data_IF_028693080448
#
_entry.id   IF_028693080448
#
_cell.length_a   1.000
_cell.length_b   1.000
_cell.length_c   1.000
_cell.angle_alpha   90.00
_cell.angle_beta   90.00
_cell.angle_gamma   90.00
#
_symmetry.space_group_name_H-M   'P 1'
#
loop_
_entity.id
_entity.type
_entity.pdbx_description
1 polymer ?
#
# COMPACT_ATOMS: atom_id res chain seq x y z
N UNK A 1 18.55 31.42 0.74
CA UNK A 1 17.23 30.46 -0.15
C UNK A 1 16.13 31.38 -0.60
N UNK A 2 16.21 31.59 -1.93
CA UNK A 2 15.38 32.61 -2.27
C UNK A 2 13.47 32.27 -1.61
N UNK A 3 12.92 33.51 -1.80
CA UNK A 3 11.71 33.32 -1.02
C UNK A 3 10.58 31.73 -1.95
N UNK A 4 10.88 32.59 -2.93
CA UNK A 4 9.94 31.51 -4.01
C UNK A 4 10.12 30.09 -3.77
N UNK A 5 11.40 29.71 -3.89
CA UNK A 5 11.97 28.07 -3.45
C UNK A 5 11.23 27.55 -2.34
N UNK A 6 11.98 28.63 -1.07
CA UNK A 6 11.13 28.38 0.26
C UNK A 6 9.54 28.29 -0.08
N UNK A 7 8.70 29.15 -0.16
CA UNK A 7 7.45 29.16 -0.33
C UNK A 7 6.68 27.85 -1.34
N UNK A 8 7.60 27.02 -2.15
CA UNK A 8 7.37 26.23 -3.22
C UNK A 8 7.44 24.88 -2.54
N UNK A 9 8.87 24.96 -1.79
CA UNK A 9 9.07 23.72 -1.16
C UNK A 9 8.12 23.20 0.43
N UNK A 10 7.48 24.30 0.90
CA UNK A 10 6.58 23.95 1.90
C UNK A 10 4.91 23.87 1.35
N UNK A 11 5.17 24.49 0.01
CA UNK A 11 3.80 24.19 -0.37
C UNK A 11 3.71 22.15 -1.39
N UNK A 12 4.88 22.35 -1.50
CA UNK A 12 5.16 20.77 -2.25
C UNK A 12 5.42 19.70 -1.01
N UNK A 13 6.35 19.97 0.15
CA UNK A 13 6.05 19.04 1.25
C UNK A 13 4.46 19.13 1.27
N UNK A 14 3.63 19.77 1.33
CA UNK A 14 1.95 19.39 1.68
C UNK A 14 1.60 18.56 1.09
N UNK A 15 1.48 19.10 -0.39
CA UNK A 15 0.85 18.53 -1.48
C UNK A 15 1.41 16.82 -1.24
N UNK A 16 2.55 16.77 -1.35
CA UNK A 16 3.22 15.07 -1.53
C UNK A 16 2.94 14.35 -0.09
N UNK A 17 3.22 15.33 1.24
CA UNK A 17 2.80 14.35 2.18
C UNK A 17 1.17 14.31 2.45
N UNK A 18 0.28 14.58 1.37
CA UNK A 18 -1.24 14.60 1.44
C UNK A 18 -1.14 13.24 0.28
N UNK A 19 -0.11 13.04 -0.90
CA UNK A 19 -0.56 12.24 -1.66
C UNK A 19 0.09 10.82 -0.57
N UNK A 20 1.32 10.59 -0.10
CA UNK A 20 1.71 9.53 0.89
C UNK A 20 0.97 9.10 1.79
N UNK A 21 0.28 10.23 2.70
CA UNK A 21 -0.52 9.67 3.84
C UNK A 21 -1.67 10.41 3.10
N UNK A 22 -2.52 9.19 2.42
CA UNK A 22 -4.09 9.18 1.97
C UNK A 22 -4.85 9.46 3.47
N UNK A 23 -5.38 10.33 3.51
CA UNK A 23 -6.45 10.75 4.62
C UNK A 23 -7.80 11.13 3.51
N UNK A 24 -9.18 10.61 4.42
CA UNK A 24 -9.66 10.70 3.54
C UNK A 24 -10.72 12.00 3.03
N UNK A 25 -10.31 13.00 3.25
CA UNK A 25 -10.23 14.59 2.90
C UNK A 25 -9.59 14.44 1.08
N UNK A 26 -8.60 14.07 1.05
CA UNK A 26 -7.96 13.70 0.08
C UNK A 26 -7.90 12.63 -1.24
N UNK A 27 -9.59 12.00 -1.23
CA UNK A 27 -9.76 10.62 -1.56
C UNK A 27 -9.99 11.05 -3.01
N UNK A 28 -9.96 12.32 -3.78
CA UNK A 28 -9.78 12.89 -5.02
C UNK A 28 -8.38 12.43 -5.81
N UNK A 29 -7.42 12.91 -4.83
CA UNK A 29 -5.94 12.92 -5.31
C UNK A 29 -5.52 11.56 -4.86
N UNK A 30 -5.69 10.24 -4.90
CA UNK A 30 -5.38 9.19 -4.50
C UNK A 30 -4.94 8.13 -5.55
N UNK A 31 -3.71 7.68 -5.64
CA UNK A 31 -2.69 6.46 -6.79
C UNK A 31 -4.22 5.83 -7.11
N UNK A 32 -5.39 5.77 -6.95
CA UNK A 32 -6.18 5.29 -7.50
C UNK A 32 -7.07 5.76 -8.33
N UNK A 33 -7.37 6.88 -8.23
CA UNK A 33 -8.01 7.90 -9.33
C UNK A 33 -7.18 8.07 -10.75
N UNK A 34 -6.01 8.84 -9.85
CA UNK A 34 -5.19 9.05 -10.82
C UNK A 34 -4.59 8.00 -11.97
N UNK A 35 -4.64 6.45 -11.49
CA UNK A 35 -4.40 5.32 -12.18
C UNK A 35 -6.15 4.60 -13.14
N UNK A 36 -6.64 5.06 -12.38
CA UNK A 36 -8.23 4.52 -12.49
C UNK A 36 -8.42 4.09 -13.96
N UNK A 37 -7.70 4.30 -15.23
CA UNK A 37 -8.61 3.94 -16.59
C UNK A 37 -7.03 2.37 -16.48
N UNK A 38 -6.20 2.37 -15.66
CA UNK A 38 -4.59 1.36 -16.00
C UNK A 38 -5.28 0.44 -15.00
N UNK A 39 -5.91 0.58 -13.63
CA UNK A 39 -6.23 -0.40 -12.66
C UNK A 39 -7.39 -0.89 -13.22
N UNK A 40 -8.63 -0.24 -13.71
CA UNK A 40 -9.50 -1.07 -13.78
C UNK A 40 -10.18 -1.20 -12.61
N UNK A 41 -11.51 -1.94 -12.63
CA UNK A 41 -12.20 -2.73 -11.09
C UNK A 41 -11.29 -3.62 -10.31
N UNK A 42 -11.53 -2.92 -9.05
CA UNK A 42 -10.99 -4.18 -8.20
C UNK A 42 -12.18 -5.08 -7.93
N UNK A 43 -13.22 -4.92 -8.55
CA UNK A 43 -14.27 -6.57 -8.29
C UNK A 43 -14.24 -7.57 -9.58
N UNK A 44 -13.38 -6.81 -10.70
CA UNK A 44 -13.18 -7.79 -11.20
C UNK A 44 -12.26 -9.02 -11.24
N UNK A 45 -11.02 -8.55 -11.06
CA UNK A 45 -9.33 -9.23 -10.61
C UNK A 45 -9.40 -8.30 -9.38
N UNK A 46 -9.69 -8.45 -8.32
CA UNK A 46 -8.75 -8.05 -6.91
C UNK A 46 -7.21 -8.15 -6.97
N UNK A 47 -7.18 -9.37 -7.13
CA UNK A 47 -5.38 -9.71 -6.68
C UNK A 47 -4.39 -8.63 -7.82
N UNK A 48 -5.24 -8.86 -8.97
CA UNK A 48 -4.46 -8.19 -10.43
C UNK A 48 -4.81 -6.97 -9.83
N UNK A 49 -6.02 -6.11 -9.62
CA UNK A 49 -5.79 -4.84 -9.36
C UNK A 49 -4.91 -4.76 -7.90
N UNK A 50 -4.45 -5.00 -7.26
CA UNK A 50 -3.92 -4.92 -6.60
C UNK A 50 -2.48 -4.92 -6.60
N UNK A 51 -1.66 -5.68 -7.64
CA UNK A 51 -0.50 -5.65 -8.42
C UNK A 51 -0.38 -4.48 -8.67
N UNK A 52 -1.49 -4.05 -9.94
CA UNK A 52 -1.10 -2.90 -10.06
C UNK A 52 -1.31 -1.90 -9.66
N UNK A 53 -2.01 -1.55 -8.58
CA UNK A 53 -2.08 -0.49 -7.78
C UNK A 53 -0.95 -0.15 -7.11
N UNK A 54 -0.14 -1.44 -6.38
CA UNK A 54 1.19 -1.25 -5.74
C UNK A 54 1.99 -0.80 -6.72
N UNK A 55 2.25 -1.66 -8.06
CA UNK A 55 3.16 -0.57 -9.20
C UNK A 55 3.14 0.54 -9.45
N UNK A 56 1.83 1.33 -9.73
CA UNK A 56 1.48 2.41 -10.01
C UNK A 56 2.11 3.28 -8.95
N UNK A 57 1.58 3.00 -7.38
CA UNK A 57 2.32 3.46 -6.37
C UNK A 57 3.48 3.82 -5.73
N UNK A 58 4.69 2.51 -6.40
CA UNK A 58 5.87 2.80 -6.76
C UNK A 58 5.89 3.83 -7.60
N UNK A 59 5.83 3.62 -8.46
CA UNK A 59 6.55 4.62 -9.57
C UNK A 59 5.94 6.33 -9.01
N UNK A 60 4.26 6.48 -8.77
CA UNK A 60 4.13 7.84 -8.53
C UNK A 60 4.95 8.21 -6.99
N UNK A 61 5.09 7.50 -6.13
CA UNK A 61 5.95 8.07 -4.88
C UNK A 61 7.73 7.76 -5.62
N UNK A 62 8.42 7.38 -6.22
CA UNK A 62 9.43 7.52 -6.75
C UNK A 62 9.65 8.53 -7.71
N UNK A 63 8.63 9.46 -8.08
CA UNK A 63 8.65 10.33 -9.65
C UNK A 63 8.47 11.59 -8.20
N UNK A 64 7.92 11.67 -7.35
CA UNK A 64 7.88 12.58 -6.12
C UNK A 64 9.16 13.54 -6.43
N UNK A 65 10.39 12.66 -5.79
CA UNK A 65 11.59 13.90 -6.04
C UNK A 65 12.18 14.55 -7.68
N UNK A 66 12.21 13.61 -8.11
CA UNK A 66 11.98 14.47 -9.86
C UNK A 66 10.97 15.05 -10.27
N UNK A 67 9.81 15.50 -9.70
CA UNK A 67 8.83 16.60 -9.64
C UNK A 67 8.79 17.68 -8.86
N UNK A 68 9.56 17.44 -7.93
CA UNK A 68 9.69 18.41 -7.19
C UNK A 68 11.09 19.18 -7.83
N UNK A 69 12.04 18.87 -8.17
CA UNK A 69 13.13 19.06 -8.96
C UNK A 69 12.81 19.99 -9.88
N UNK A 70 12.07 19.02 -10.90
CA UNK A 70 11.87 20.15 -12.13
C UNK A 70 10.48 21.28 -11.44
N UNK A 71 9.83 21.11 -10.42
CA UNK A 71 9.05 22.56 -10.02
C UNK A 71 9.88 23.59 -9.46
N UNK A 72 11.11 23.29 -8.73
CA UNK A 72 11.93 24.75 -8.33
C UNK A 72 12.34 25.06 -9.84
N UNK A 73 12.99 24.00 -10.44
CA UNK A 73 13.48 24.85 -11.90
C UNK A 73 12.32 25.95 -12.29
N UNK A 74 10.86 24.96 -12.28
CA UNK A 74 10.07 25.53 -13.14
C UNK A 74 9.32 27.40 -12.35
N UNK A 75 9.08 26.98 -11.40
CA UNK A 75 9.06 28.49 -10.45
C UNK A 75 9.75 29.52 -9.97
N UNK A 76 11.31 28.96 -9.29
CA UNK A 76 12.38 30.13 -9.47
C UNK A 76 13.05 30.21 -9.98
N UNK A 77 12.47 29.77 -11.63
CA UNK A 77 14.13 29.64 -13.06
C UNK A 77 15.09 29.05 -12.73
N UNK A 78 15.26 28.78 -11.73
CA UNK A 78 16.72 27.33 -11.29
C UNK A 78 17.26 26.55 -12.29
N UNK A 79 18.13 26.90 -12.24
CA UNK A 79 19.10 25.71 -13.23
C UNK A 79 18.66 24.58 -12.76
N UNK A 80 18.51 23.37 -14.26
CA UNK A 80 18.15 22.11 -14.14
C UNK A 80 19.29 21.14 -13.91
N UNK A 81 20.33 22.12 -13.93
CA UNK A 81 21.62 21.34 -13.66
C UNK A 81 22.98 22.87 -13.55
N UNK A 82 23.13 22.57 -12.45
CA UNK A 82 23.99 23.71 -11.88
C UNK A 82 25.69 23.22 -12.20
N UNK A 83 26.46 24.25 -12.90
CA UNK A 83 27.71 23.73 -13.23
C UNK A 83 28.76 23.00 -12.53
N UNK A 84 28.37 23.71 -10.88
CA UNK A 84 29.00 22.86 -9.63
C UNK A 84 28.15 21.97 -9.37
N UNK A 85 28.82 20.53 -9.23
CA UNK A 85 28.72 19.26 -9.90
C UNK A 85 27.95 18.72 -8.30
N UNK A 86 28.37 19.45 -7.39
CA UNK A 86 28.15 19.05 -6.28
C UNK A 86 27.20 19.73 -4.83
N UNK A 87 26.33 20.57 -5.50
CA UNK A 87 25.15 21.14 -4.65
C UNK A 87 23.65 20.30 -4.41
N UNK A 88 22.90 20.40 -3.39
CA UNK A 88 22.27 20.23 -3.12
C UNK A 88 20.95 19.69 -4.06
N UNK A 89 20.97 20.61 -4.80
CA UNK A 89 19.32 20.34 -6.01
C UNK A 89 20.05 19.50 -7.09
N UNK A 90 21.71 19.45 -7.24
CA UNK A 90 21.72 18.48 -8.55
C UNK A 90 22.00 17.14 -7.87
N UNK A 91 21.80 16.86 -6.24
CA UNK A 91 21.80 15.92 -5.67
C UNK A 91 20.68 15.12 -5.54
N UNK A 92 19.49 15.95 -5.22
CA UNK A 92 18.24 15.40 -5.31
C UNK A 92 17.43 15.38 -6.33
N UNK A 93 18.08 16.00 -7.63
CA UNK A 93 17.62 15.56 -9.06
C UNK A 93 18.26 14.45 -9.31
N UNK A 94 19.57 14.00 -8.90
CA UNK A 94 20.12 12.64 -9.51
C UNK A 94 19.52 11.64 -8.72
N UNK A 95 19.26 11.56 -7.27
CA UNK A 95 18.93 10.71 -7.10
C UNK A 95 16.99 10.80 -7.47
N UNK A 96 16.44 11.78 -7.42
CA UNK A 96 15.00 11.65 -8.25
C UNK A 96 15.14 11.01 -9.69
N UNK A 97 16.19 10.82 -10.63
CA UNK A 97 16.23 10.52 -11.63
C UNK A 97 16.66 8.72 -11.59
N UNK A 98 17.39 8.60 -10.20
CA UNK A 98 18.06 7.29 -9.73
C UNK A 98 16.93 6.46 -9.65
N UNK A 99 15.41 7.42 -8.46
CA UNK A 99 14.82 6.43 -7.61
C UNK A 99 13.59 6.05 -9.00
N UNK A 100 13.18 6.93 -9.82
CA UNK A 100 12.07 6.46 -10.76
C UNK A 100 12.84 5.21 -11.95
N UNK A 101 14.37 5.74 -12.32
CA UNK A 101 14.80 4.54 -13.29
C UNK A 101 14.98 3.50 -12.52
N UNK A 102 15.10 3.16 -10.90
CA UNK A 102 15.23 1.86 -10.35
C UNK A 102 13.64 1.15 -10.39
N UNK A 103 12.50 2.02 -9.97
CA UNK A 103 11.52 1.67 -10.13
C UNK A 103 10.39 1.44 -11.23
N UNK A 104 11.28 1.66 -12.77
CA UNK A 104 10.60 1.62 -13.70
C UNK A 104 11.22 0.19 -13.90
N UNK A 105 12.34 -0.38 -13.88
CA UNK A 105 12.82 -1.13 -14.28
C UNK A 105 12.77 -2.27 -13.27
N UNK A 106 12.14 -2.19 -11.97
CA UNK A 106 11.21 -3.27 -11.50
C UNK A 106 10.04 -3.70 -11.65
N UNK A 107 9.52 -2.48 -12.27
CA UNK A 107 8.06 -2.77 -12.64
C UNK A 107 8.49 -3.64 -14.54
N UNK A 108 9.38 -3.42 -14.59
CA UNK A 108 9.03 -3.96 -16.18
C UNK A 108 9.81 -5.45 -16.07
N UNK A 109 10.86 -5.85 -14.79
CA UNK A 109 10.84 -6.84 -14.63
C UNK A 109 10.10 -7.66 -14.27
N UNK A 110 9.71 -7.47 -13.39
CA UNK A 110 7.64 -7.87 -12.94
C UNK A 110 7.20 -7.78 -14.11
N UNK A 111 7.16 -7.32 -15.08
CA UNK A 111 5.66 -7.43 -15.90
C UNK A 111 6.54 -8.32 -16.86
N UNK A 112 7.89 -8.47 -17.25
CA UNK A 112 8.34 -9.71 -18.12
C UNK A 112 8.32 -10.81 -17.99
N UNK A 113 8.03 -11.06 -16.45
CA UNK A 113 7.61 -12.78 -15.98
C UNK A 113 6.35 -12.30 -15.72
N UNK A 114 5.33 -12.11 -15.94
CA UNK A 114 3.67 -11.90 -15.63
C UNK A 114 3.41 -12.28 -14.64
N UNK A 115 4.18 -11.06 -13.74
CA UNK A 115 4.30 -10.93 -12.45
C UNK A 115 4.60 -11.59 -11.69
N UNK A 116 5.00 -12.85 -11.38
CA UNK A 116 5.25 -13.70 -10.90
C UNK A 116 6.44 -13.99 -9.89
N UNK A 117 7.11 -12.90 -9.99
CA UNK A 117 8.25 -12.15 -9.25
C UNK A 117 8.01 -11.09 -8.33
N UNK A 118 6.67 -10.67 -8.21
CA UNK A 118 5.97 -9.45 -8.21
C UNK A 118 5.64 -9.66 -6.24
N UNK A 119 6.43 -9.34 -5.42
CA UNK A 119 6.00 -9.91 -4.04
C UNK A 119 4.63 -10.50 -3.65
N UNK A 120 3.42 -10.15 -4.28
CA UNK A 120 1.95 -10.37 -4.05
C UNK A 120 2.14 -11.80 -4.27
N UNK A 121 2.68 -11.99 -5.93
CA UNK A 121 2.12 -13.38 -6.07
C UNK A 121 3.47 -14.76 -5.78
N UNK A 122 4.75 -14.02 -5.40
CA UNK A 122 5.79 -15.14 -4.38
C UNK A 122 5.08 -15.21 -3.22
N UNK A 123 4.22 -14.38 -2.42
CA UNK A 123 3.40 -14.78 -1.19
C UNK A 123 2.28 -15.72 -1.39
N UNK A 124 1.35 -15.78 -3.04
CA UNK A 124 0.77 -16.64 -3.23
C UNK A 124 1.19 -18.12 -3.66
N UNK A 125 2.27 -18.17 -4.34
CA UNK A 125 3.29 -19.36 -4.43
C UNK A 125 3.37 -19.75 -3.29
N UNK A 126 3.70 -19.02 -2.47
CA UNK A 126 4.21 -19.46 -0.97
C UNK A 126 2.92 -20.58 -0.19
N UNK A 127 1.91 -19.59 -0.47
CA UNK A 127 1.08 -20.55 0.32
C UNK A 127 0.74 -21.32 -0.71
N UNK A 128 0.26 -21.89 -1.84
CA UNK A 128 0.22 -22.87 -2.47
C UNK A 128 0.79 -24.70 -2.28
N UNK A 129 -0.18 -25.29 -1.71
CA UNK A 129 -0.05 -26.78 -1.13
C UNK A 129 0.80 -27.35 -2.78
N UNK A 130 0.18 -27.08 -3.86
CA UNK A 130 0.29 -27.93 -4.91
C UNK A 130 1.65 -26.75 -5.70
N UNK A 131 2.38 -27.85 -6.62
CA UNK A 131 3.09 -27.09 -8.13
C UNK A 131 2.32 -26.51 -8.85
N UNK A 132 0.87 -25.91 -8.60
CA UNK A 132 0.42 -25.17 -9.20
C UNK A 132 0.77 -23.23 -9.24
N UNK A 133 0.10 -22.77 -10.87
CA UNK A 133 0.10 -21.55 -10.87
C UNK A 133 -0.43 -20.36 -10.28
N UNK A 134 0.36 -19.64 -9.32
CA UNK A 134 -0.40 -18.36 -8.53
C UNK A 134 -1.71 -17.88 -9.15
N UNK A 135 -1.61 -17.67 -10.61
CA UNK A 135 -3.03 -17.40 -11.51
C UNK A 135 -4.20 -18.58 -10.67
N UNK A 136 -3.82 -19.82 -10.56
CA UNK A 136 -5.15 -20.54 -10.33
C UNK A 136 -5.38 -19.88 -8.76
N UNK A 137 -4.42 -20.06 -7.76
CA UNK A 137 -4.99 -19.25 -6.82
C UNK A 137 -5.47 -17.78 -6.84
N UNK A 138 -5.22 -17.12 -7.35
CA UNK A 138 -6.09 -15.82 -7.73
C UNK A 138 -6.54 -15.83 -8.60
N UNK A 139 -6.89 -16.73 -8.94
CA UNK A 139 -8.63 -16.86 -9.76
C UNK A 139 -9.53 -17.54 -8.31
N UNK A 140 -9.32 -18.72 -8.00
CA UNK A 140 -10.05 -19.15 -6.61
C UNK A 140 -10.50 -17.80 -5.62
N UNK A 141 -9.42 -17.39 -5.43
CA UNK A 141 -9.40 -16.07 -4.52
C UNK A 141 -10.36 -15.16 -4.91
N UNK A 142 -10.51 -14.39 -6.14
CA UNK A 142 -11.04 -13.50 -6.89
C UNK A 142 -12.76 -14.13 -6.76
N UNK A 143 -12.92 -15.35 -7.33
CA UNK A 143 -14.45 -16.15 -7.34
C UNK A 143 -15.13 -15.69 -5.67
N UNK A 144 -13.97 -16.19 -4.82
CA UNK A 144 -14.26 -15.69 -3.43
C UNK A 144 -14.65 -14.31 -2.83
N UNK A 145 -13.58 -13.18 -3.03
CA UNK A 145 -13.96 -11.93 -2.72
C UNK A 145 -15.16 -11.36 -3.91
N UNK A 146 -15.20 -11.87 -5.22
CA UNK A 146 -16.66 -11.50 -5.58
C UNK A 146 -18.00 -11.98 -4.82
N UNK A 147 -17.84 -12.88 -4.18
CA UNK A 147 -19.14 -13.04 -3.28
C UNK A 147 -19.59 -11.93 -2.47
N UNK A 148 -20.46 -11.85 -1.86
CA UNK A 148 -21.23 -10.71 -1.63
C UNK A 148 -21.49 -10.99 0.43
N UNK A 149 -21.10 -12.34 0.43
CA UNK A 149 -20.39 -12.37 2.10
C UNK A 149 -19.09 -12.02 2.30
N UNK A 150 -18.82 -10.55 2.10
CA UNK A 150 -17.57 -10.19 2.79
C UNK A 150 -17.97 -8.82 3.51
N UNK A 151 -16.82 -9.23 4.85
CA UNK A 151 -16.89 -7.95 5.51
C UNK A 151 -15.38 -7.40 5.34
N UNK A 152 -15.16 -5.69 4.68
CA UNK A 152 -14.19 -4.64 4.96
C UNK A 152 -14.32 -4.46 5.58
N UNK A 153 -13.29 -4.11 6.46
CA UNK A 153 -13.04 -3.38 7.80
C UNK A 153 -11.50 -2.21 7.05
N UNK A 154 -11.29 -0.79 7.49
CA UNK A 154 -10.40 0.00 7.04
C UNK A 154 -9.83 0.13 8.89
N UNK A 155 -8.78 -0.38 8.99
CA UNK A 155 -7.68 -0.34 10.11
C UNK A 155 -7.21 0.35 10.31
N UNK A 156 -6.43 1.11 9.44
CA UNK A 156 -6.28 2.65 9.51
C UNK A 156 -6.72 3.60 7.71
N UNK A 157 -6.40 4.73 7.80
CA UNK A 157 -6.43 5.18 5.97
C UNK A 157 -5.24 4.71 5.05
N UNK A 158 -4.49 3.30 5.43
CA UNK A 158 -3.71 3.10 4.13
C UNK A 158 -3.73 1.71 4.56
N UNK A 159 -4.62 1.19 5.51
CA UNK A 159 -4.57 -0.36 5.56
C UNK A 159 -6.33 -1.07 5.61
N UNK A 160 -6.56 -1.78 4.75
CA UNK A 160 -7.85 -2.10 4.50
C UNK A 160 -7.54 -3.71 4.69
N UNK A 161 -8.29 -4.28 5.72
CA UNK A 161 -8.62 -5.60 5.99
C UNK A 161 -10.27 -6.21 5.23
N UNK A 162 -9.75 -7.32 4.34
CA UNK A 162 -10.79 -7.88 3.91
C UNK A 162 -11.23 -9.62 4.47
N UNK A 163 -12.24 -9.57 5.27
CA UNK A 163 -12.48 -11.04 5.50
C UNK A 163 -13.52 -11.62 4.77
N UNK A 164 -13.35 -12.84 4.29
CA UNK A 164 -14.26 -13.91 3.47
C UNK A 164 -14.63 -15.13 4.59
N UNK A 165 -15.35 -16.13 3.63
CA UNK A 165 -15.74 -17.09 4.65
C UNK A 165 -14.11 -17.98 4.67
N UNK A 166 -13.97 -17.37 3.56
CA UNK A 166 -12.20 -18.85 3.72
C UNK A 166 -10.61 -18.38 3.51
N UNK A 167 -11.01 -16.84 3.45
CA UNK A 167 -9.93 -16.11 3.34
C UNK A 167 -9.70 -14.85 4.21
N UNK A 168 -8.68 -14.33 4.70
CA UNK A 168 -8.26 -13.23 5.38
C UNK A 168 -7.03 -12.20 4.82
N UNK A 169 -7.46 -11.25 4.19
CA UNK A 169 -7.13 -10.80 3.23
C UNK A 169 -6.31 -9.03 3.76
N UNK A 170 -5.39 -9.15 4.21
CA UNK A 170 -4.82 -7.64 4.56
C UNK A 170 -4.18 -6.64 3.25
N UNK A 171 -4.89 -5.60 3.03
CA UNK A 171 -4.04 -4.63 1.66
C UNK A 171 -3.38 -3.58 2.47
N UNK A 172 -2.03 -3.51 1.93
CA UNK A 172 -1.64 -2.47 2.70
C UNK A 172 -1.24 -1.50 0.92
N UNK A 173 -0.39 -0.66 0.99
CA UNK A 173 -0.40 0.39 -0.35
C UNK A 173 0.87 -0.60 -0.96
N UNK A 174 1.85 -1.06 -0.59
CA UNK A 174 2.65 -2.07 -1.29
C UNK A 174 3.03 -2.80 -1.22
N UNK A 175 1.79 -3.73 -0.11
CA UNK A 175 2.21 -5.25 0.05
C UNK A 175 0.41 -5.73 0.15
N UNK A 176 0.24 -7.04 0.22
CA UNK A 176 -0.76 -7.44 0.26
C UNK A 176 -0.47 -9.01 1.28
N UNK A 177 -0.86 -8.96 2.25
CA UNK A 177 -1.19 -10.69 3.18
C UNK A 177 -2.42 -11.13 3.02
N UNK A 178 -2.29 -12.61 2.96
CA UNK A 178 -3.29 -13.27 2.69
C UNK A 178 -3.02 -14.51 3.83
N UNK A 179 -3.87 -15.12 4.02
CA UNK A 179 -4.26 -16.12 4.95
C UNK A 179 -5.76 -16.69 4.64
N UNK A 180 -5.54 -18.18 5.17
CA UNK A 180 -6.27 -18.91 4.53
C UNK A 180 -7.36 -19.58 5.68
N UNK A 181 -8.47 -19.16 6.31
CA UNK A 181 -9.24 -19.30 7.71
C UNK A 181 -8.76 -20.44 8.61
N UNK A 182 -8.85 -21.52 7.34
CA UNK A 182 -9.23 -22.80 8.13
C UNK A 182 -7.62 -23.76 8.65
N UNK A 183 -6.34 -22.75 8.24
CA UNK A 183 -5.30 -22.49 8.83
C UNK A 183 -4.52 -22.03 9.61
N UNK A 184 -5.64 -20.96 9.59
CA UNK A 184 -4.95 -19.30 10.75
C UNK A 184 -4.98 -19.75 11.58
N UNK A 185 -4.30 -19.37 12.27
CA UNK A 185 -4.53 -19.47 14.55
C UNK A 185 -4.13 -17.62 14.46
N UNK A 186 -5.62 -17.32 15.29
CA UNK A 186 -5.48 -15.80 15.40
C UNK A 186 -5.10 -15.92 16.72
N UNK A 187 -3.96 -15.52 17.18
CA UNK A 187 -3.33 -14.98 18.31
C UNK A 187 -3.97 -13.45 18.87
N UNK A 188 -4.57 -13.15 20.02
CA UNK A 188 -4.37 -11.72 20.50
C UNK A 188 -3.17 -12.01 21.03
N UNK A 189 -2.37 -10.45 19.94
CA UNK A 189 -0.78 -10.81 20.67
C UNK A 189 -0.74 -9.11 21.92
N UNK A 190 -1.14 -8.20 21.79
CA UNK A 190 -1.29 -7.29 22.64
C UNK A 190 -2.73 -6.53 22.73
N UNK A 191 -3.88 -5.69 23.38
CA UNK A 191 -4.72 -4.65 23.54
C UNK A 191 -4.18 -3.66 23.96
N UNK A 192 -4.13 -2.68 23.33
CA UNK A 192 -4.12 -0.82 23.78
C UNK A 192 -5.33 -0.51 23.78
N UNK A 193 -5.07 0.26 24.99
CA UNK A 193 -6.41 0.59 25.82
C UNK A 193 -5.81 2.12 25.60
N UNK A 194 -6.77 3.33 24.61
CA UNK A 194 -6.47 4.63 24.44
C UNK A 194 -7.29 5.46 25.49
N UNK A 195 -7.07 6.19 25.96
CA UNK A 195 -8.48 7.62 26.45
C UNK A 195 -8.09 8.32 25.54
N UNK A 196 -9.49 8.70 24.93
CA UNK A 196 -9.70 9.34 23.66
C UNK A 196 -10.36 10.67 24.37
N UNK A 197 -8.94 11.50 24.69
CA UNK A 197 -8.98 13.09 25.72
C UNK A 197 -9.14 13.76 24.23
N UNK A 198 -10.05 14.14 23.85
CA UNK A 198 -10.74 15.56 23.84
C UNK A 198 -12.22 15.57 22.95
N UNK A 199 -13.15 14.35 23.34
CA UNK A 199 -14.44 14.78 23.12
C UNK A 199 -15.32 13.61 23.77
N UNK A 200 -15.21 13.10 25.47
CA UNK A 200 -16.12 12.55 25.54
C UNK A 200 -15.42 11.76 26.78
N UNK A 201 -16.14 10.75 27.52
CA UNK A 201 -15.29 9.35 28.18
C UNK A 201 -15.92 8.07 27.23
N UNK A 202 -14.59 8.32 26.53
CA UNK A 202 -14.93 7.02 25.15
C UNK A 202 -13.20 6.37 25.34
N UNK A 203 -13.27 5.07 25.71
CA UNK A 203 -11.95 4.18 25.85
C UNK A 203 -12.24 3.65 24.56
N UNK A 204 -10.67 3.90 23.83
CA UNK A 204 -10.26 3.26 22.44
C UNK A 204 -9.54 1.85 22.31
N UNK A 205 -10.18 1.04 22.63
CA UNK A 205 -9.35 -0.04 22.57
C UNK A 205 -9.13 -0.76 21.30
N UNK A 206 -7.86 -0.96 21.04
CA UNK A 206 -7.14 -1.05 19.91
C UNK A 206 -6.88 -2.61 20.34
N UNK A 207 -6.77 -3.83 19.45
CA UNK A 207 -6.68 -4.96 19.68
C UNK A 207 -5.46 -5.56 18.38
N UNK A 208 -4.26 -5.57 18.55
CA UNK A 208 -3.75 -6.32 17.77
C UNK A 208 -3.48 -7.61 17.43
N UNK A 209 -4.23 -8.41 16.42
CA UNK A 209 -4.11 -9.94 16.53
C UNK A 209 -3.14 -10.10 15.43
N UNK A 210 -2.48 -11.27 16.13
CA UNK A 210 -1.26 -11.97 15.17
C UNK A 210 -1.83 -12.82 14.38
N UNK A 211 -2.16 -13.05 12.90
CA UNK A 211 -2.27 -14.13 12.44
C UNK A 211 -1.46 -15.06 12.01
N UNK A 212 -1.27 -15.97 12.92
CA UNK A 212 -0.31 -17.19 12.58
C UNK A 212 -0.77 -18.18 11.02
N UNK A 213 -0.09 -18.41 10.63
CA UNK A 213 -0.67 -19.77 9.44
C UNK A 213 0.19 -20.78 10.64
N UNK A 214 -1.20 -21.78 10.40
CA UNK A 214 -0.49 -23.14 11.45
C UNK A 214 0.12 -23.80 10.60
N UNK A 215 0.39 -24.28 9.23
CA UNK A 215 1.11 -25.02 8.11
C UNK A 215 2.42 -24.23 7.84
N UNK A 216 2.43 -23.19 8.16
CA UNK A 216 4.07 -22.56 7.73
C UNK A 216 4.27 -21.51 8.60
N UNK A 217 4.73 -21.37 9.82
CA UNK A 217 4.94 -20.79 10.51
C UNK A 217 5.68 -19.52 10.37
N UNK A 218 5.83 -19.26 9.47
CA UNK A 218 6.44 -18.33 8.92
C UNK A 218 6.09 -16.61 8.05
N UNK A 219 4.42 -16.63 8.46
CA UNK A 219 3.20 -15.47 7.70
C UNK A 219 2.70 -15.48 8.73
N UNK A 220 3.40 -13.94 9.79
CA UNK A 220 2.73 -13.50 10.49
C UNK A 220 2.58 -11.69 10.15
N UNK A 221 1.22 -11.33 10.03
CA UNK A 221 0.98 -10.30 10.23
C UNK A 221 0.18 -9.63 11.30
N UNK A 222 0.01 -8.49 11.55
CA UNK A 222 -0.60 -7.84 12.59
C UNK A 222 -1.87 -7.42 12.50
N UNK A 223 -3.10 -7.23 12.82
CA UNK A 223 -4.29 -6.41 12.52
C UNK A 223 -4.14 -5.73 13.55
N UNK A 224 -4.19 -4.45 13.46
CA UNK A 224 -4.34 -3.34 14.64
C UNK A 224 -5.87 -2.99 14.28
N UNK A 225 -7.42 -3.47 14.79
CA UNK A 225 -8.12 -2.56 14.85
C UNK A 225 -8.80 -1.84 16.29
N UNK A 226 -10.06 -1.00 16.37
CA UNK A 226 -10.92 -1.00 17.24
C UNK A 226 -11.78 -2.38 17.44
N UNK A 227 -12.52 -2.50 18.59
CA UNK A 227 -13.22 -3.74 19.33
C UNK A 227 -14.03 -4.38 18.43
N UNK A 228 -14.59 -3.82 17.24
CA UNK A 228 -15.80 -3.63 16.59
C UNK A 228 -15.43 -5.87 15.59
N UNK A 229 -14.09 -5.94 15.68
CA UNK A 229 -14.23 -7.19 14.88
C UNK A 229 -14.39 -8.22 15.11
N UNK A 230 -13.94 -8.51 16.47
CA UNK A 230 -14.27 -9.70 17.59
C UNK A 230 -15.35 -10.89 17.33
N UNK A 231 -16.65 -9.70 17.28
CA UNK A 231 -18.06 -10.20 16.61
C UNK A 231 -18.12 -11.22 15.25
N UNK A 232 -17.27 -10.34 14.59
CA UNK A 232 -17.19 -11.19 13.12
C UNK A 232 -16.51 -12.32 13.08
N UNK A 233 -15.41 -12.71 13.53
CA UNK A 233 -14.31 -13.46 13.25
C UNK A 233 -14.72 -14.74 14.58
N UNK A 234 -15.38 -14.70 15.01
CA UNK A 234 -16.02 -15.99 15.90
C UNK A 234 -14.95 -16.79 16.34
N UNK A 235 -14.23 -15.97 17.48
CA UNK A 235 -13.41 -17.05 18.17
C UNK A 235 -14.46 -16.66 19.28
#
# INVERSE_FOLDING_TARGET
MDENIAMFTLLYILISSCFVIRTDAFSGLSVENLCSRILGSEMDNFIFYNIKRSSCTLFIHSSLLLVYRLGVSWVANYPLVEDDGMTIFNIIGTLGIVMLITASVIIYYWKRNNWENHPISRKLIMLSENDGSWRNWASAINIDLRRQRKVVFRCSSLVKLVVTENWIVKVSPYTMDIAHQRGATLTVDTADIHALADTGPGIAQFLNIKVTNTRRASYTFYIRNLNHVLGVLQI
#
